data_IF_804097353614
#
_entry.id   IF_804097353614
#
_cell.length_a   1.000
_cell.length_b   1.000
_cell.length_c   1.000
_cell.angle_alpha   90.00
_cell.angle_beta   90.00
_cell.angle_gamma   90.00
#
_symmetry.space_group_name_H-M   'P 1'
#
loop_
_entity.id
_entity.type
_entity.pdbx_description
1 polymer ?
#
# COMPACT_ATOMS: atom_id res chain seq x y z
N UNK A 1 -3.90 23.13 5.46
CA UNK A 1 -3.42 24.26 4.56
C UNK A 1 -2.78 25.64 4.91
N UNK A 2 -2.07 26.53 4.25
CA UNK A 2 -1.22 27.58 5.16
C UNK A 2 -2.33 28.96 4.80
N UNK A 3 -3.42 28.38 3.95
CA UNK A 3 -4.37 29.44 3.85
C UNK A 3 -5.72 29.10 4.59
N UNK A 4 -5.56 28.59 5.71
CA UNK A 4 -6.60 28.29 6.17
C UNK A 4 -7.33 27.34 5.98
N UNK A 5 -7.47 26.24 4.98
CA UNK A 5 -8.14 25.56 4.38
C UNK A 5 -8.03 23.91 4.68
N UNK A 6 -8.98 23.59 5.61
CA UNK A 6 -9.02 21.73 5.95
C UNK A 6 -9.00 21.01 5.02
N UNK A 7 -7.56 20.56 4.99
CA UNK A 7 -8.08 18.86 4.08
C UNK A 7 -7.56 17.87 4.67
N UNK A 8 -8.62 16.95 4.01
CA UNK A 8 -8.87 15.66 5.03
C UNK A 8 -8.66 14.46 3.96
N UNK A 9 -8.87 13.55 4.35
CA UNK A 9 -9.69 12.13 3.52
C UNK A 9 -11.25 11.74 3.84
N UNK A 10 -12.13 11.52 3.36
CA UNK A 10 -13.18 11.39 3.31
C UNK A 10 -13.99 10.24 2.20
N UNK A 11 -14.79 9.26 2.33
CA UNK A 11 -15.31 8.19 1.63
C UNK A 11 -16.88 8.50 1.75
N UNK A 12 -17.19 9.95 1.79
CA UNK A 12 -18.04 10.42 1.67
C UNK A 12 -18.45 10.65 0.16
N UNK A 13 -19.65 9.83 0.12
CA UNK A 13 -20.33 9.53 -1.45
C UNK A 13 -19.47 8.79 -2.19
N UNK A 14 -18.32 7.98 -2.13
CA UNK A 14 -17.58 6.85 -2.64
C UNK A 14 -17.49 5.81 -1.83
N UNK A 15 -16.84 4.64 -2.75
CA UNK A 15 -16.53 3.73 -2.40
C UNK A 15 -14.86 3.70 -1.19
N UNK A 16 -14.32 4.25 -2.12
CA UNK A 16 -13.30 4.84 -1.99
C UNK A 16 -12.88 5.96 -0.94
N UNK A 17 -11.29 6.11 -0.12
CA UNK A 17 -11.17 7.49 0.86
C UNK A 17 -10.60 8.46 -0.41
N UNK A 18 -11.38 9.59 -0.59
CA UNK A 18 -10.79 10.71 -1.46
C UNK A 18 -9.66 11.26 -0.76
N UNK A 19 -8.91 12.25 -0.98
CA UNK A 19 -8.43 13.74 -0.82
C UNK A 19 -9.40 14.42 -0.91
N UNK A 20 -9.58 15.65 0.10
CA UNK A 20 -10.50 16.79 -0.64
C UNK A 20 -10.54 17.84 0.71
N UNK A 21 -11.54 18.73 0.45
CA UNK A 21 -11.22 19.71 1.34
C UNK A 21 -12.66 19.85 2.26
N UNK A 22 -12.90 20.04 3.29
CA UNK A 22 -14.01 20.20 4.39
C UNK A 22 -14.63 21.60 4.70
N UNK A 23 -15.48 22.42 4.35
CA UNK A 23 -15.71 23.40 5.09
C UNK A 23 -15.84 23.42 6.58
N UNK A 24 -15.47 23.88 7.76
CA UNK A 24 -15.55 23.80 9.02
C UNK A 24 -16.46 24.27 9.34
N UNK A 25 -17.68 24.94 8.76
CA UNK A 25 -18.90 25.70 9.39
C UNK A 25 -20.10 24.60 9.17
N UNK A 26 -19.93 24.61 7.87
CA UNK A 26 -20.90 22.88 7.48
C UNK A 26 -20.69 21.65 7.41
N UNK A 27 -19.46 21.16 7.44
CA UNK A 27 -18.68 20.18 7.18
C UNK A 27 -18.76 19.13 5.97
N UNK A 28 -19.00 20.15 4.85
CA UNK A 28 -19.18 19.83 3.53
C UNK A 28 -17.72 19.41 3.15
N UNK A 29 -17.96 17.85 2.94
CA UNK A 29 -17.08 17.67 2.10
C UNK A 29 -16.53 17.94 0.30
N UNK A 30 -15.66 18.10 -0.14
CA UNK A 30 -15.08 18.59 -1.47
C UNK A 30 -14.21 18.13 -2.19
N UNK A 31 -14.25 17.14 -2.85
CA UNK A 31 -13.62 16.14 -3.53
C UNK A 31 -12.43 17.20 -4.63
N UNK A 32 -10.74 16.95 -3.98
CA UNK A 32 -9.46 17.23 -5.08
C UNK A 32 -8.83 16.55 -5.44
N UNK A 33 -8.55 17.01 -6.85
CA UNK A 33 -7.71 16.12 -7.63
C UNK A 33 -8.70 14.82 -8.49
N UNK A 34 -7.66 13.64 -9.11
CA UNK A 34 -8.72 12.97 -10.09
C UNK A 34 -9.43 12.15 -9.24
N UNK A 35 -10.58 10.81 -9.68
CA UNK A 35 -10.88 10.13 -9.19
C UNK A 35 -10.37 8.93 -8.55
N UNK A 36 -9.88 8.52 -7.92
CA UNK A 36 -9.37 7.72 -7.29
C UNK A 36 -10.07 6.29 -7.62
N UNK A 37 -9.58 5.20 -7.65
CA UNK A 37 -10.21 3.76 -7.42
C UNK A 37 -9.83 2.73 -6.30
N UNK A 38 -8.95 3.64 -5.48
CA UNK A 38 -8.11 3.28 -4.47
C UNK A 38 -8.30 4.38 -3.24
N UNK A 39 -8.06 3.45 -2.30
CA UNK A 39 -8.08 4.53 -0.78
C UNK A 39 -6.90 5.39 -0.69
N UNK A 40 -6.86 6.88 -0.44
CA UNK A 40 -5.96 7.71 -0.51
C UNK A 40 -5.57 7.36 1.29
N UNK A 41 -4.22 6.75 1.78
CA UNK A 41 -4.01 6.15 2.87
C UNK A 41 -3.54 7.21 4.04
N UNK A 42 -2.92 8.47 3.30
CA UNK A 42 -2.04 9.08 3.75
C UNK A 42 -1.19 10.57 2.83
N UNK A 43 -1.34 11.52 3.03
CA UNK A 43 -0.80 12.60 2.94
C UNK A 43 -0.60 13.96 3.39
N UNK A 44 0.64 14.82 2.81
CA UNK A 44 1.20 15.76 3.11
C UNK A 44 1.00 17.20 2.35
N UNK A 45 0.65 18.45 2.91
CA UNK A 45 0.99 19.62 2.43
C UNK A 45 2.68 20.23 2.34
N UNK A 46 2.54 20.94 1.09
CA UNK A 46 3.77 21.78 1.06
C UNK A 46 3.76 23.38 2.05
N UNK A 47 4.65 23.33 2.83
CA UNK A 47 4.06 24.53 4.04
C UNK A 47 4.52 26.17 2.44
N UNK A 48 4.29 26.12 1.47
CA UNK A 48 3.59 27.16 0.68
C UNK A 48 2.75 27.24 0.17
N UNK A 49 1.90 26.08 0.54
CA UNK A 49 0.43 25.30 -0.34
C UNK A 49 0.50 25.48 -1.80
N UNK A 50 1.88 25.16 -2.46
CA UNK A 50 1.66 24.60 -3.93
C UNK A 50 1.30 23.34 -4.46
N UNK A 51 1.54 22.49 -3.28
CA UNK A 51 1.28 20.87 -3.65
C UNK A 51 0.85 19.87 -2.51
N UNK A 52 0.38 18.82 -2.54
CA UNK A 52 0.57 18.10 -1.62
C UNK A 52 0.90 16.87 -2.64
N UNK A 53 1.98 15.68 -1.31
CA UNK A 53 2.08 15.01 -1.47
C UNK A 53 0.94 13.64 -1.27
N UNK A 54 0.56 12.59 -1.85
CA UNK A 54 0.14 11.74 -1.43
C UNK A 54 0.01 10.21 -1.63
N UNK A 55 -0.07 9.43 -0.92
CA UNK A 55 -0.04 7.93 -1.08
C UNK A 55 -1.79 7.39 -0.96
N UNK A 56 -1.84 6.07 -1.89
CA UNK A 56 -3.02 5.22 -2.47
C UNK A 56 -2.38 4.13 -2.38
N UNK A 57 -3.32 3.28 -1.95
CA UNK A 57 -3.14 1.69 -1.46
C UNK A 57 -3.99 0.94 -2.56
N UNK A 58 -2.86 0.90 -3.54
CA UNK A 58 -3.19 0.07 -4.83
C UNK A 58 -2.92 -1.52 -4.55
N UNK A 59 -4.07 -2.12 -4.03
CA UNK A 59 -4.46 -3.69 -3.66
C UNK A 59 -3.18 -3.87 -2.72
N UNK A 60 -2.82 -3.04 -2.04
CA UNK A 60 -1.82 -3.67 -1.27
C UNK A 60 -0.73 -2.69 -1.71
N UNK A 61 -0.43 -2.26 -2.49
CA UNK A 61 1.07 -1.86 -3.26
C UNK A 61 0.80 0.22 -2.98
N UNK A 62 1.67 0.80 -2.11
CA UNK A 62 1.73 2.33 -1.97
C UNK A 62 1.82 2.68 -3.17
N UNK A 63 1.20 3.81 -4.02
CA UNK A 63 2.06 4.35 -5.14
C UNK A 63 1.18 6.20 -4.79
N UNK A 64 3.06 6.49 -4.29
CA UNK A 64 3.25 7.89 -4.21
C UNK A 64 2.75 9.18 -5.33
N UNK A 65 2.20 10.05 -5.55
CA UNK A 65 1.86 10.47 -6.07
C UNK A 65 1.53 12.35 -5.63
N UNK A 66 1.67 12.95 -6.85
CA UNK A 66 1.89 14.73 -6.01
C UNK A 66 0.91 15.67 -6.31
N UNK A 67 -0.13 16.49 -6.22
CA UNK A 67 -1.32 16.55 -6.77
C UNK A 67 -0.47 18.14 -7.20
N UNK A 68 -0.61 19.10 -7.88
CA UNK A 68 -0.37 20.49 -7.86
C UNK A 68 -2.03 21.31 -7.44
N UNK A 69 -1.73 21.81 -6.20
CA UNK A 69 -3.11 22.35 -5.82
C UNK A 69 -3.84 23.58 -7.12
N UNK A 70 -3.23 24.42 -7.56
CA UNK A 70 -3.54 25.11 -8.47
C UNK A 70 -4.40 24.89 -9.62
N UNK A 71 -3.30 23.91 -9.86
CA UNK A 71 -4.13 23.58 -11.90
C UNK A 71 -4.86 22.14 -11.24
N UNK A 72 -4.90 21.39 -10.31
CA UNK A 72 -5.14 20.04 -10.10
C UNK A 72 -4.60 18.62 -10.52
N UNK A 73 -3.64 19.36 -11.59
CA UNK A 73 -2.89 17.94 -12.12
C UNK A 73 -2.32 17.16 -11.17
N UNK A 74 -2.31 15.94 -11.51
CA UNK A 74 -1.27 14.88 -10.72
C UNK A 74 -0.09 13.97 -11.17
N UNK A 75 1.31 14.14 -10.72
CA UNK A 75 2.56 13.79 -11.21
C UNK A 75 2.30 12.03 -10.18
N UNK A 76 2.61 10.75 -10.99
CA UNK A 76 2.73 9.68 -10.02
C UNK A 76 4.35 9.86 -10.09
N UNK A 77 4.87 9.22 -9.01
CA UNK A 77 6.34 9.08 -8.51
C UNK A 77 6.63 7.71 -8.90
N UNK A 78 7.68 7.60 -9.61
CA UNK A 78 8.24 6.52 -9.97
C UNK A 78 9.98 5.50 -9.52
N UNK A 79 10.16 4.26 -9.60
CA UNK A 79 11.00 4.53 -9.10
C UNK A 79 10.94 3.56 -7.81
N UNK A 80 9.92 3.38 -7.48
CA UNK A 80 9.86 3.41 -5.58
C UNK A 80 9.20 1.56 -6.49
N UNK A 81 10.19 0.62 -5.74
CA UNK A 81 9.53 -1.32 -5.32
C UNK A 81 8.03 -1.31 -4.92
N UNK A 82 7.85 -2.63 -5.40
CA UNK A 82 6.15 -3.13 -4.55
C UNK A 82 6.67 -2.66 -3.30
N UNK A 83 5.95 -1.73 -2.61
CA UNK A 83 5.96 -1.68 -0.63
C UNK A 83 5.18 -0.72 -0.05
N UNK A 84 5.04 -0.59 0.63
CA UNK A 84 4.65 0.58 1.37
C UNK A 84 5.65 2.39 2.14
N UNK A 85 4.21 3.10 2.00
CA UNK A 85 4.85 4.28 2.52
C UNK A 85 4.78 4.07 3.88
N UNK A 86 5.23 4.43 4.72
CA UNK A 86 4.88 4.44 6.44
C UNK A 86 4.45 5.86 6.42
N UNK A 87 5.43 6.93 5.86
CA UNK A 87 5.03 7.89 6.80
C UNK A 87 5.33 9.33 5.34
N UNK A 88 4.79 10.70 5.20
CA UNK A 88 5.55 11.87 4.67
C UNK A 88 5.82 13.00 5.86
N UNK A 89 7.03 13.25 5.29
CA UNK A 89 7.15 14.82 5.77
C UNK A 89 7.95 15.56 4.77
N UNK A 90 7.36 16.69 4.35
CA UNK A 90 7.42 17.96 3.73
C UNK A 90 8.90 18.69 4.15
N UNK A 91 9.51 19.03 3.51
CA UNK A 91 10.49 19.95 4.31
C UNK A 91 10.38 21.10 4.21
N UNK A 92 10.78 22.45 4.21
CA UNK A 92 10.83 24.34 4.40
C UNK A 92 10.86 24.20 2.77
N UNK A 93 11.84 23.58 2.40
CA UNK A 93 12.29 23.70 1.29
C UNK A 93 11.94 23.23 -0.22
N UNK A 94 10.62 22.43 0.20
CA UNK A 94 10.00 21.42 -0.42
C UNK A 94 10.38 19.90 -1.02
N UNK A 95 11.48 19.40 0.12
CA UNK A 95 12.05 18.08 -0.47
C UNK A 95 10.91 17.04 0.27
N UNK A 96 10.41 16.17 -0.38
CA UNK A 96 9.62 15.27 0.46
C UNK A 96 10.23 14.08 0.84
N UNK A 97 10.33 14.00 2.10
CA UNK A 97 11.20 12.90 2.97
C UNK A 97 10.15 11.87 3.26
N UNK A 98 10.04 10.80 3.24
CA UNK A 98 9.63 9.63 3.13
C UNK A 98 10.08 8.27 4.19
N UNK A 99 9.35 7.43 4.87
CA UNK A 99 9.91 6.08 5.45
C UNK A 99 9.37 4.69 4.21
N UNK A 100 10.29 4.02 3.59
CA UNK A 100 9.20 3.02 2.69
C UNK A 100 10.25 1.87 3.27
N UNK A 101 9.05 0.69 2.86
CA UNK A 101 9.28 -0.68 3.73
C UNK A 101 8.99 -1.69 2.17
N UNK A 102 10.21 -2.52 1.92
CA UNK A 102 9.38 -3.38 1.04
C UNK A 102 10.28 -5.11 1.11
N UNK A 103 10.21 -5.86 0.27
CA UNK A 103 11.04 -7.21 0.63
C UNK A 103 12.25 -6.81 0.46
N UNK A 104 12.85 -5.85 0.17
CA UNK A 104 14.63 -5.39 0.25
C UNK A 104 15.07 -4.46 1.50
N UNK A 105 14.06 -4.13 1.69
CA UNK A 105 14.18 -2.85 2.30
C UNK A 105 12.88 -2.67 3.76
N UNK A 106 13.38 -2.71 4.70
CA UNK A 106 13.21 -3.19 6.42
C UNK A 106 12.11 -1.67 6.74
N UNK A 107 12.70 -0.88 6.39
CA UNK A 107 12.18 0.58 6.75
C UNK A 107 12.68 1.59 6.66
N UNK A 108 13.51 1.97 5.17
CA UNK A 108 14.40 2.99 5.11
C UNK A 108 14.29 4.30 4.88
N UNK A 109 14.88 5.60 4.77
CA UNK A 109 14.26 7.10 5.09
C UNK A 109 15.09 7.27 3.24
N UNK A 110 14.27 7.82 2.51
CA UNK A 110 13.74 8.43 1.57
C UNK A 110 13.47 9.44 1.32
N UNK A 111 14.04 10.33 0.14
CA UNK A 111 13.75 11.43 -0.48
C UNK A 111 13.12 11.59 -1.92
N UNK A 112 12.11 12.47 -2.28
CA UNK A 112 11.59 12.89 -2.97
C UNK A 112 11.54 13.98 -3.79
N UNK A 113 12.59 14.29 -4.68
CA UNK A 113 12.59 15.64 -5.41
C UNK A 113 10.96 16.30 -5.91
N UNK A 114 9.87 16.95 -5.33
CA UNK A 114 8.87 17.28 -6.06
C UNK A 114 8.99 17.58 -7.50
N UNK A 115 9.73 18.52 -8.26
CA UNK A 115 10.11 18.86 -9.53
C UNK A 115 9.91 18.19 -10.71
N UNK A 116 11.46 16.91 -9.85
CA UNK A 116 12.53 16.01 -11.09
C UNK A 116 11.51 14.60 -10.96
N UNK A 117 10.86 14.58 -9.63
CA UNK A 117 10.26 13.35 -9.03
C UNK A 117 11.29 11.86 -8.65
N UNK A 118 12.53 12.16 -9.10
CA UNK A 118 13.68 11.70 -8.57
C UNK A 118 13.66 11.26 -6.94
N UNK A 119 13.67 10.10 -6.95
CA UNK A 119 13.84 9.17 -5.62
C UNK A 119 15.02 8.93 -5.62
N UNK A 120 15.80 9.26 -4.02
CA UNK A 120 17.10 8.76 -3.50
C UNK A 120 17.00 8.09 -2.50
N UNK A 121 17.23 6.70 -1.90
CA UNK A 121 17.64 6.47 -0.92
C UNK A 121 18.38 6.49 0.32
N UNK A 122 18.24 7.30 0.98
CA UNK A 122 19.38 7.63 2.20
C UNK A 122 19.88 6.18 3.28
N UNK A 123 19.25 5.99 3.95
CA UNK A 123 19.84 4.81 4.61
C UNK A 123 19.40 3.10 4.29
N UNK A 124 20.21 2.39 4.51
CA UNK A 124 20.33 0.41 4.62
C UNK A 124 20.08 0.32 5.41
N UNK A 125 18.47 -0.43 5.97
CA UNK A 125 18.56 -0.79 7.90
C UNK A 125 19.64 -1.87 7.64
N UNK A 126 20.30 -2.08 9.14
CA UNK A 126 20.84 -3.34 9.74
C UNK A 126 19.89 -4.06 9.46
N UNK A 127 20.00 -5.74 9.08
CA UNK A 127 19.55 -6.80 8.85
C UNK A 127 20.59 -8.20 9.08
N UNK A 128 21.76 -7.84 10.10
CA UNK A 128 22.54 -8.93 10.80
C UNK A 128 23.27 -9.65 9.97
N UNK A 129 23.74 -8.79 8.61
CA UNK A 129 25.10 -9.99 7.78
C UNK A 129 23.81 -9.92 6.50
N UNK A 130 22.83 -10.23 6.70
CA UNK A 130 21.58 -10.71 5.66
C UNK A 130 21.88 -10.19 4.31
N UNK A 131 22.41 -10.68 3.52
CA UNK A 131 22.21 -10.30 1.70
C UNK A 131 21.20 -9.58 1.62
N UNK A 132 20.21 -8.46 1.64
CA UNK A 132 18.88 -8.51 1.14
C UNK A 132 18.69 -8.43 -0.13
N UNK A 133 19.30 -8.12 -1.42
CA UNK A 133 19.65 -8.40 -2.54
C UNK A 133 18.99 -9.52 -2.89
N UNK A 134 18.84 -10.86 -2.26
CA UNK A 134 18.56 -12.19 -1.93
C UNK A 134 16.69 -12.10 -1.76
N UNK A 135 16.25 -11.22 -1.08
CA UNK A 135 15.07 -11.38 -1.08
C UNK A 135 14.48 -11.52 -2.09
N UNK A 136 13.27 -12.09 -2.18
CA UNK A 136 12.45 -12.58 -3.25
C UNK A 136 11.21 -11.12 -2.71
N UNK A 137 11.25 -10.72 -4.67
CA UNK A 137 9.78 -9.78 -4.30
C UNK A 137 8.58 -10.44 -4.65
N UNK A 138 7.37 -9.90 -3.95
CA UNK A 138 5.92 -10.62 -4.22
C UNK A 138 5.27 -10.51 -5.58
N UNK A 139 4.68 -11.36 -6.44
CA UNK A 139 3.62 -11.30 -7.45
C UNK A 139 2.83 -11.24 -6.81
N UNK A 140 1.40 -9.76 -7.04
CA UNK A 140 0.37 -9.76 -6.87
C UNK A 140 -0.80 -10.68 -7.66
N UNK A 141 -1.01 -11.55 -6.89
CA UNK A 141 -1.97 -12.21 -7.84
C UNK A 141 -3.21 -11.94 -7.35
N UNK A 142 -4.18 -12.24 -8.12
CA UNK A 142 -6.01 -12.48 -8.16
C UNK A 142 -6.57 -13.64 -8.51
N UNK A 143 -6.93 -14.33 -7.97
CA UNK A 143 -7.60 -15.56 -7.96
C UNK A 143 -9.00 -15.74 -7.88
N UNK A 144 -10.16 -16.32 -8.24
CA UNK A 144 -11.43 -16.65 -7.88
C UNK A 144 -11.89 -17.08 -7.13
N UNK A 145 -12.76 -16.92 -6.32
CA UNK A 145 -13.19 -17.30 -5.32
C UNK A 145 -14.53 -18.65 -5.31
N UNK A 146 -15.13 -19.37 -4.78
CA UNK A 146 -15.74 -20.28 -4.99
C UNK A 146 -17.13 -19.38 -5.67
N UNK A 147 -17.35 -18.71 -5.60
CA UNK A 147 -18.59 -17.42 -6.10
C UNK A 147 -18.09 -16.51 -7.49
N UNK A 148 -17.15 -17.14 -8.02
CA UNK A 148 -16.65 -15.72 -8.54
C UNK A 148 -15.98 -14.36 -8.75
N UNK A 149 -16.00 -14.31 -6.98
CA UNK A 149 -15.48 -13.04 -6.57
C UNK A 149 -13.70 -12.82 -6.90
N UNK A 150 -13.58 -12.09 -7.23
CA UNK A 150 -11.78 -11.90 -7.15
C UNK A 150 -11.39 -11.57 -6.14
N UNK A 151 -10.69 -12.56 -5.07
CA UNK A 151 -9.67 -11.57 -4.38
C UNK A 151 -8.14 -11.67 -4.70
N UNK A 152 -7.43 -10.94 -4.01
CA UNK A 152 -6.25 -10.96 -4.56
C UNK A 152 -5.61 -11.50 -2.91
N UNK A 153 -3.76 -11.31 -3.26
CA UNK A 153 -2.97 -11.96 -2.47
C UNK A 153 -1.58 -11.75 -2.98
N UNK A 154 -0.31 -11.60 -2.20
CA UNK A 154 1.39 -11.42 -2.49
C UNK A 154 1.09 -12.90 -2.10
N UNK A 155 2.15 -13.70 -3.13
CA UNK A 155 2.66 -14.84 -3.41
C UNK A 155 4.08 -14.50 -3.73
N UNK A 156 4.75 -15.12 -2.45
CA UNK A 156 6.45 -14.85 -2.76
C UNK A 156 7.03 -16.71 -3.10
N UNK A 157 7.81 -16.71 -4.51
CA UNK A 157 8.25 -17.72 -4.56
C UNK A 157 9.39 -17.84 -4.51
N UNK A 158 10.22 -18.97 -3.86
CA UNK A 158 11.60 -19.81 -3.57
C UNK A 158 12.29 -19.56 -5.26
N UNK A 159 13.30 -19.04 -5.45
CA UNK A 159 14.29 -19.04 -6.06
C UNK A 159 13.56 -20.56 -6.89
N UNK A 160 13.81 -20.72 -8.37
CA UNK A 160 13.27 -22.14 -9.50
C UNK A 160 14.79 -22.51 -9.38
N UNK A 161 16.04 -21.91 -9.64
CA UNK A 161 16.69 -22.18 -9.68
C UNK A 161 17.47 -22.76 -8.66
N UNK A 162 17.25 -22.59 -7.91
CA UNK A 162 17.79 -23.18 -6.36
C UNK A 162 16.75 -24.48 -5.56
N UNK A 163 15.76 -23.65 -6.10
CA UNK A 163 14.17 -25.27 -5.97
C UNK A 163 13.43 -25.21 -6.81
N UNK A 164 13.88 -26.08 -7.93
CA UNK A 164 13.49 -26.50 -9.03
C UNK A 164 12.35 -27.12 -8.76
N UNK A 165 11.13 -27.54 -9.46
CA UNK A 165 10.06 -28.13 -9.38
C UNK A 165 8.64 -27.34 -8.41
N UNK A 166 7.73 -28.21 -7.99
CA UNK A 166 6.61 -27.92 -7.36
C UNK A 166 7.27 -27.79 -5.57
N UNK A 167 6.78 -26.86 -5.01
CA UNK A 167 7.16 -26.96 -3.99
C UNK A 167 6.12 -26.34 -2.73
N UNK A 168 6.24 -26.83 -1.39
CA UNK A 168 5.41 -26.63 -0.34
C UNK A 168 5.19 -25.44 -0.30
N UNK A 169 3.74 -24.99 0.16
CA UNK A 169 3.29 -23.73 0.07
C UNK A 169 2.77 -23.21 1.45
N UNK A 170 2.89 -22.42 2.01
CA UNK A 170 3.00 -22.26 3.26
C UNK A 170 1.18 -20.57 3.26
N UNK A 171 0.04 -20.62 3.46
CA UNK A 171 -0.38 -19.77 3.38
C UNK A 171 -0.61 -19.04 5.12
N UNK A 172 -0.41 -17.62 4.91
CA UNK A 172 -0.51 -16.51 5.90
C UNK A 172 -1.70 -16.02 5.83
N UNK A 173 -2.71 -15.78 6.83
CA UNK A 173 -3.84 -15.06 6.43
C UNK A 173 -3.94 -14.06 7.24
N UNK A 174 -4.08 -12.77 6.99
CA UNK A 174 -3.99 -11.88 8.48
C UNK A 174 -5.12 -12.39 9.18
N UNK A 175 -5.56 -11.11 10.16
CA UNK A 175 -6.47 -11.59 11.28
C UNK A 175 -7.42 -9.82 10.79
N UNK A 176 -8.38 -9.61 12.06
CA UNK A 176 -9.25 -8.84 11.98
C UNK A 176 -10.51 -9.11 11.92
N UNK A 177 -11.22 -9.74 10.48
CA UNK A 177 -10.61 -9.99 9.43
C UNK A 177 -10.35 -8.20 8.50
N UNK A 178 -10.85 -7.57 9.11
CA UNK A 178 -10.70 -5.85 8.90
C UNK A 178 -8.65 -5.42 8.77
N UNK A 179 -8.46 -6.35 7.84
CA UNK A 179 -7.04 -5.82 7.50
C UNK A 179 -6.80 -6.34 6.81
N UNK A 180 -5.17 -5.99 5.93
CA UNK A 180 -4.42 -6.35 4.61
C UNK A 180 -3.14 -7.03 4.79
N UNK A 181 -3.22 -8.03 3.84
CA UNK A 181 -1.98 -8.41 3.63
C UNK A 181 -1.28 -7.35 2.45
N UNK A 182 0.34 -7.03 2.74
CA UNK A 182 0.84 -6.16 1.95
C UNK A 182 2.14 -6.63 1.76
N UNK A 183 3.01 -6.04 1.01
CA UNK A 183 4.20 -6.36 0.43
C UNK A 183 5.56 -5.34 1.59
N UNK A 184 5.85 -6.20 2.28
CA UNK A 184 6.52 -5.96 2.77
C UNK A 184 8.26 -6.76 3.61
N UNK A 185 8.83 -5.82 4.05
CA UNK A 185 10.50 -6.92 4.45
C UNK A 185 9.60 -8.38 5.47
N UNK A 186 9.72 -9.44 5.11
CA UNK A 186 9.83 -10.60 5.70
C UNK A 186 10.34 -10.95 6.71
N UNK A 187 11.58 -10.32 6.98
CA UNK A 187 12.07 -10.98 8.30
C UNK A 187 13.08 -12.52 8.44
N UNK A 188 12.22 -12.89 9.20
CA UNK A 188 12.39 -14.62 9.49
C UNK A 188 11.84 -15.45 8.36
N UNK A 189 10.74 -15.02 7.69
CA UNK A 189 9.74 -15.64 6.92
C UNK A 189 11.16 -15.68 5.43
N UNK A 190 12.02 -14.74 5.59
CA UNK A 190 12.87 -15.02 4.11
C UNK A 190 13.72 -16.40 4.43
N UNK A 191 14.00 -17.35 5.65
CA UNK A 191 14.74 -18.15 6.03
C UNK A 191 13.64 -19.96 4.78
N UNK A 192 12.15 -19.53 5.10
CA UNK A 192 11.32 -20.72 4.79
C UNK A 192 11.85 -20.19 3.13
N UNK A 193 11.70 -19.04 2.46
CA UNK A 193 11.91 -18.91 1.21
C UNK A 193 13.13 -19.26 0.49
N UNK A 194 14.37 -18.77 0.58
CA UNK A 194 16.10 -18.54 0.41
C UNK A 194 16.47 -20.16 1.18
N UNK A 195 16.45 -20.78 2.37
CA UNK A 195 16.69 -21.90 2.31
C UNK A 195 15.98 -23.16 2.43
N UNK A 196 14.86 -23.23 2.59
CA UNK A 196 13.90 -24.09 2.32
C UNK A 196 13.25 -24.35 1.49
N UNK A 197 12.77 -23.42 0.67
CA UNK A 197 12.41 -23.40 -0.74
C UNK A 197 10.92 -23.62 -0.61
N UNK A 198 10.09 -23.18 0.62
CA UNK A 198 9.05 -22.94 1.09
C UNK A 198 7.95 -21.57 0.19
N UNK A 199 7.02 -21.71 -0.59
CA UNK A 199 6.78 -20.16 -1.24
C UNK A 199 6.10 -20.04 -0.08
N UNK A 200 5.21 -18.83 0.50
CA UNK A 200 4.46 -18.02 0.86
C UNK A 200 2.78 -17.07 0.22
N UNK A 201 1.99 -17.83 0.64
CA UNK A 201 1.13 -16.70 0.06
C UNK A 201 0.33 -15.67 0.96
N UNK A 202 0.14 -14.89 0.96
CA UNK A 202 -0.81 -13.62 1.80
C UNK A 202 -1.88 -12.97 1.36
N UNK A 203 -3.37 -14.09 1.64
CA UNK A 203 -4.19 -13.47 0.72
C UNK A 203 -4.97 -12.47 1.44
N UNK A 204 -5.42 -11.66 0.67
CA UNK A 204 -7.03 -10.80 0.81
C UNK A 204 -7.94 -11.39 0.30
N UNK A 205 -8.54 -11.86 1.73
CA UNK A 205 -9.87 -12.51 1.05
C UNK A 205 -11.07 -11.34 1.81
N UNK A 206 -12.70 -11.53 0.99
CA UNK A 206 -13.30 -10.87 1.56
C UNK A 206 -13.12 -10.05 2.68
N UNK A 207 -13.86 -8.95 2.85
CA UNK A 207 -13.66 -8.36 4.23
C UNK A 207 -12.50 -7.57 4.65
N UNK A 208 -11.57 -7.58 3.76
CA UNK A 208 -9.72 -7.07 3.79
C UNK A 208 -9.69 -5.53 3.66
N UNK A 209 -9.46 -4.62 3.61
CA UNK A 209 -9.17 -3.33 4.12
C UNK A 209 -8.33 -2.91 2.88
N UNK A 210 -8.85 -1.58 2.19
CA UNK A 210 -7.88 -1.34 1.20
C UNK A 210 -8.67 -1.32 -0.51
N UNK A 211 -10.02 -2.26 -0.57
CA UNK A 211 -10.30 -2.58 -1.49
C UNK A 211 -11.85 -1.93 -1.69
N UNK A 212 -11.81 -0.87 -1.16
CA UNK A 212 -13.62 -0.21 -0.87
C UNK A 212 -14.12 -0.47 0.29
N UNK A 213 -14.83 0.18 1.10
CA UNK A 213 -16.01 -0.13 1.80
C UNK A 213 -16.90 -1.08 1.30
N UNK A 214 -17.38 -1.19 -0.14
CA UNK A 214 -18.26 -2.59 0.01
C UNK A 214 -17.22 -3.76 0.22
N UNK A 215 -16.11 -3.96 -0.25
CA UNK A 215 -15.45 -5.37 0.06
C UNK A 215 -15.18 -5.16 1.55
N UNK A 216 -14.76 -4.17 2.10
CA UNK A 216 -14.57 -4.80 3.42
C UNK A 216 -16.08 -5.39 4.13
N UNK A 217 -17.19 -4.87 3.83
CA UNK A 217 -18.29 -4.89 4.06
C UNK A 217 -18.92 -6.14 3.48
N UNK A 218 -17.63 -7.29 3.05
CA UNK A 218 -18.81 -8.46 1.72
C UNK A 218 -19.15 -9.51 3.13
N UNK A 219 -18.25 -9.82 4.66
CA UNK A 219 -18.11 -10.96 4.95
C UNK A 219 -18.80 -10.07 6.56
N UNK A 220 -19.73 -8.98 6.32
CA UNK A 220 -20.14 -8.25 7.60
C UNK A 220 -21.06 -9.36 7.80
N UNK A 221 -21.31 -9.48 9.30
CA UNK A 221 -22.43 -10.42 9.93
C UNK A 221 -22.30 -12.02 9.97
N UNK A 222 -23.19 -12.37 10.88
CA UNK A 222 -22.90 -13.46 11.54
C UNK A 222 -22.71 -14.78 10.46
N UNK A 223 -23.81 -14.78 9.11
CA UNK A 223 -23.62 -15.84 8.48
C UNK A 223 -23.13 -15.35 7.10
N UNK A 224 -22.10 -14.73 6.84
CA UNK A 224 -20.89 -13.89 6.17
C UNK A 224 -19.50 -14.61 5.92
N UNK A 225 -19.37 -14.35 7.34
CA UNK A 225 -18.45 -14.53 8.17
C UNK A 225 -17.15 -15.80 7.70
N UNK A 226 -17.95 -17.23 7.09
CA UNK A 226 -17.27 -17.95 7.09
C UNK A 226 -17.10 -18.07 5.41
N UNK A 227 -17.56 -16.93 4.34
CA UNK A 227 -17.33 -16.86 3.14
C UNK A 227 -15.92 -15.99 2.89
N UNK A 228 -15.34 -15.53 3.93
CA UNK A 228 -14.05 -15.22 3.87
C UNK A 228 -12.99 -16.36 3.86
N UNK A 229 -13.47 -17.33 4.89
CA UNK A 229 -12.61 -18.74 5.18
C UNK A 229 -13.22 -19.57 3.66
N UNK A 230 -14.08 -19.51 3.16
CA UNK A 230 -14.39 -20.11 1.56
C UNK A 230 -13.27 -19.42 0.32
N UNK A 231 -12.81 -18.66 0.72
CA UNK A 231 -12.30 -17.76 -0.45
C UNK A 231 -10.24 -18.19 -0.24
N UNK A 232 -10.39 -19.15 0.77
CA UNK A 232 -9.22 -19.93 1.07
C UNK A 232 -8.75 -21.22 0.06
N UNK A 233 -9.95 -21.46 -0.23
CA UNK A 233 -10.06 -23.32 -0.93
C UNK A 233 -10.05 -23.67 -2.05
#
# INVERSE_FOLDING_TARGET
GPDGTLWVTSDEGSDFQRLGTMDIKTGAFTPRGPAERWDVEAFDISSDGSFIVYATNEAGVSKVKILDIKTGGVRVVQGLPAGIVGSFNIAEWGDIGITFTSARSAADAYSIDPKSLKVTRWTESETGGLDVTKNIEPELMTIKSFDGLPVSGFLYRPDPVKFPGKRPMLMNVHGGPEGQSRPGFQGRSNYLLNEMGVAIFYPNVRGSTGYGKNFVGLDNGPFKRENSVKDMG
#
